data_IF_373220206325
#
_entry.id   IF_373220206325
#
_cell.length_a   1.000
_cell.length_b   1.000
_cell.length_c   1.000
_cell.angle_alpha   90.00
_cell.angle_beta   90.00
_cell.angle_gamma   90.00
#
_symmetry.space_group_name_H-M   'P 1'
#
loop_
_entity.id
_entity.type
_entity.pdbx_description
1 polymer ?
#
# COMPACT_ATOMS: atom_id res chain seq x y z
N UNK A 1 -29.43 22.49 17.71
CA UNK A 1 -28.76 21.27 17.62
C UNK A 1 -29.69 20.45 17.13
N UNK A 2 -29.64 20.37 15.93
CA UNK A 2 -30.51 19.06 15.39
C UNK A 2 -29.62 17.96 14.74
N UNK A 3 -29.68 17.24 15.45
CA UNK A 3 -29.32 15.45 15.01
C UNK A 3 -30.51 15.37 14.31
N UNK A 4 -30.18 15.52 12.70
CA UNK A 4 -31.28 14.65 11.63
C UNK A 4 -31.18 13.07 11.70
N UNK A 5 -32.25 12.61 12.47
CA UNK A 5 -32.53 11.21 12.61
C UNK A 5 -32.12 10.81 11.07
N UNK A 6 -31.28 9.80 10.81
CA UNK A 6 -31.28 9.07 9.60
C UNK A 6 -33.02 8.39 8.89
N UNK A 7 -33.79 8.26 9.81
CA UNK A 7 -34.86 7.61 9.48
C UNK A 7 -35.63 8.63 8.44
N UNK A 8 -35.48 9.88 8.43
CA UNK A 8 -36.20 10.81 7.79
C UNK A 8 -35.89 10.69 5.96
N UNK A 9 -35.06 9.79 5.71
CA UNK A 9 -34.82 10.63 4.45
C UNK A 9 -35.76 9.46 3.43
N UNK A 10 -36.40 10.39 2.01
CA UNK A 10 -37.16 10.39 1.26
C UNK A 10 -36.80 8.84 0.59
N UNK A 11 -38.36 8.29 0.04
CA UNK A 11 -38.02 6.70 -0.54
C UNK A 11 -36.98 7.40 -2.26
N UNK A 12 -37.04 8.37 -2.50
CA UNK A 12 -36.61 8.70 -3.55
C UNK A 12 -34.50 9.00 -3.14
N UNK A 13 -34.52 9.42 -1.91
CA UNK A 13 -32.51 9.42 -1.50
C UNK A 13 -32.05 8.09 -1.46
N UNK A 14 -33.04 7.54 -0.08
CA UNK A 14 -32.52 5.99 -0.20
C UNK A 14 -32.26 5.27 -1.83
N UNK A 15 -33.17 5.41 -2.61
CA UNK A 15 -33.04 5.13 -3.79
C UNK A 15 -31.57 5.13 -4.57
N UNK A 16 -31.55 6.66 -4.30
CA UNK A 16 -30.27 7.45 -4.90
C UNK A 16 -29.29 6.50 -4.40
N UNK A 17 -29.20 6.48 -2.82
CA UNK A 17 -27.53 6.81 -2.47
C UNK A 17 -27.67 4.65 -2.27
N UNK A 18 -28.54 3.70 -2.71
CA UNK A 18 -28.36 2.36 -3.01
C UNK A 18 -28.32 2.54 -4.82
N UNK A 19 -28.58 2.97 -5.84
CA UNK A 19 -28.03 3.15 -6.82
C UNK A 19 -26.02 3.71 -7.13
N UNK A 20 -26.08 4.69 -6.05
CA UNK A 20 -24.60 5.61 -5.91
C UNK A 20 -23.92 4.09 -5.69
N UNK A 21 -23.96 3.42 -4.47
CA UNK A 21 -23.15 2.42 -3.79
C UNK A 21 -22.89 1.27 -4.86
N UNK A 22 -24.13 0.86 -5.75
CA UNK A 22 -23.76 -0.57 -6.15
C UNK A 22 -23.09 -0.04 -7.38
N UNK A 23 -22.66 1.47 -7.91
CA UNK A 23 -22.40 1.91 -9.04
C UNK A 23 -20.63 2.18 -8.99
N UNK A 24 -20.40 2.86 -7.18
CA UNK A 24 -19.43 2.84 -7.27
C UNK A 24 -18.35 1.16 -6.41
N UNK A 25 -19.14 0.51 -6.07
CA UNK A 25 -18.97 -1.23 -5.72
C UNK A 25 -18.42 -1.67 -7.47
N UNK A 26 -19.09 -1.46 -8.37
CA UNK A 26 -19.15 -2.10 -9.62
C UNK A 26 -18.08 -1.49 -10.29
N UNK A 27 -17.58 -0.32 -10.49
CA UNK A 27 -16.28 0.32 -10.45
C UNK A 27 -15.13 -0.01 -9.76
N UNK A 28 -15.10 -0.41 -8.29
CA UNK A 28 -13.64 -0.67 -7.88
C UNK A 28 -13.62 -2.42 -7.88
N UNK A 29 -14.63 -3.14 -8.36
CA UNK A 29 -14.78 -4.32 -8.77
C UNK A 29 -14.11 -4.72 -10.08
N UNK A 30 -14.72 -3.97 -11.45
CA UNK A 30 -13.79 -3.69 -12.54
C UNK A 30 -12.60 -3.44 -13.08
N UNK A 31 -12.36 -2.62 -12.12
CA UNK A 31 -10.39 -3.09 -11.95
C UNK A 31 -9.80 -3.69 -11.23
N UNK A 32 -10.25 -4.49 -10.15
CA UNK A 32 -9.49 -5.75 -9.86
C UNK A 32 -9.60 -6.91 -10.69
N UNK A 33 -10.10 -6.77 -12.05
CA UNK A 33 -9.90 -7.93 -12.51
C UNK A 33 -8.67 -8.64 -13.92
N UNK A 34 -7.72 -7.24 -13.35
CA UNK A 34 -6.38 -7.30 -14.22
C UNK A 34 -5.31 -8.09 -13.35
N UNK A 35 -5.62 -8.80 -12.20
CA UNK A 35 -4.65 -9.53 -11.44
C UNK A 35 -5.16 -10.88 -11.03
N UNK A 36 -5.66 -11.83 -12.03
CA UNK A 36 -6.45 -12.97 -11.27
C UNK A 36 -5.47 -14.05 -12.13
N UNK A 37 -4.27 -14.48 -11.46
CA UNK A 37 -3.89 -15.87 -11.38
C UNK A 37 -3.85 -16.23 -10.11
N UNK A 38 -5.18 -16.93 -9.83
CA UNK A 38 -4.75 -17.56 -8.44
C UNK A 38 -5.74 -19.17 -9.27
N UNK A 39 -4.41 -19.73 -8.62
CA UNK A 39 -4.94 -21.01 -9.13
C UNK A 39 -5.96 -21.69 -8.56
N UNK A 40 -7.33 -22.21 -8.86
CA UNK A 40 -8.23 -23.28 -8.61
C UNK A 40 -7.65 -24.43 -7.99
N UNK A 41 -7.35 -24.76 -7.09
CA UNK A 41 -7.42 -26.35 -6.65
C UNK A 41 -8.55 -26.84 -5.91
N UNK A 42 -9.60 -27.32 -6.89
CA UNK A 42 -10.43 -28.32 -6.21
C UNK A 42 -10.18 -29.30 -5.00
N UNK A 43 -10.56 -29.05 -3.92
CA UNK A 43 -10.88 -30.21 -3.05
C UNK A 43 -11.44 -31.65 -3.55
N UNK A 44 -10.68 -32.49 -3.20
CA UNK A 44 -10.99 -34.39 -3.16
C UNK A 44 -10.27 -34.36 -1.90
N UNK A 45 -11.55 -34.96 -1.13
CA UNK A 45 -11.32 -35.97 -0.26
C UNK A 45 -10.94 -36.02 0.96
N UNK A 46 -11.59 -36.40 1.96
CA UNK A 46 -10.83 -36.91 2.94
C UNK A 46 -9.96 -38.35 3.61
N UNK A 47 -9.06 -37.72 4.46
CA UNK A 47 -8.39 -38.89 4.82
C UNK A 47 -7.78 -38.14 6.58
N UNK A 48 -8.15 -38.42 7.16
CA UNK A 48 -7.93 -37.77 8.31
C UNK A 48 -6.24 -39.01 8.51
N UNK A 49 -4.85 -38.31 8.47
CA UNK A 49 -3.93 -38.81 8.56
C UNK A 49 -4.06 -37.60 9.66
N UNK A 50 -3.06 -37.92 11.08
CA UNK A 50 -2.41 -36.59 11.79
C UNK A 50 -1.33 -35.84 10.98
N UNK A 51 -2.04 -34.34 11.07
CA UNK A 51 -1.34 -33.62 10.35
C UNK A 51 -0.58 -33.56 10.73
N UNK A 52 1.30 -34.06 10.76
CA UNK A 52 2.74 -32.87 10.87
C UNK A 52 2.12 -31.92 9.97
N UNK A 53 1.96 -30.41 10.73
CA UNK A 53 2.06 -29.40 10.18
C UNK A 53 3.53 -29.56 9.63
N UNK A 54 3.57 -29.22 8.19
CA UNK A 54 4.55 -29.20 7.26
C UNK A 54 5.19 -27.89 7.21
N UNK A 55 6.06 -27.62 8.19
CA UNK A 55 6.50 -25.94 8.64
C UNK A 55 7.07 -25.40 6.84
N UNK A 56 5.86 -24.20 6.79
CA UNK A 56 6.25 -23.74 5.25
C UNK A 56 7.62 -23.57 5.09
N UNK A 57 8.38 -23.76 6.27
CA UNK A 57 10.11 -23.61 5.80
C UNK A 57 10.64 -24.29 4.99
N UNK A 58 10.62 -25.78 4.96
CA UNK A 58 10.88 -26.75 4.17
C UNK A 58 11.41 -26.45 2.77
N UNK A 59 10.09 -25.96 1.96
CA UNK A 59 10.35 -25.25 0.37
C UNK A 59 11.71 -24.43 0.46
N UNK A 60 11.82 -23.40 1.48
CA UNK A 60 12.68 -22.39 1.29
C UNK A 60 14.12 -22.27 1.95
N UNK A 61 14.39 -23.32 3.00
CA UNK A 61 15.31 -22.88 3.67
C UNK A 61 16.02 -24.82 3.95
N UNK A 62 17.61 -25.01 3.94
CA UNK A 62 17.80 -26.09 4.43
C UNK A 62 18.65 -26.33 5.37
N UNK A 63 19.29 -27.44 6.44
CA UNK A 63 20.75 -27.63 6.93
C UNK A 63 19.78 -26.56 8.78
N UNK A 64 20.70 -25.58 9.08
CA UNK A 64 20.56 -24.86 10.07
C UNK A 64 19.60 -23.73 9.75
N UNK A 65 19.90 -23.44 8.37
CA UNK A 65 19.14 -22.20 8.33
C UNK A 65 17.49 -22.38 8.08
N UNK A 66 16.81 -23.76 8.04
CA UNK A 66 15.47 -23.99 8.02
C UNK A 66 15.16 -24.51 9.87
N UNK A 67 16.44 -25.10 10.32
CA UNK A 67 16.25 -24.98 11.78
C UNK A 67 15.80 -23.80 12.50
N UNK A 68 17.01 -22.88 12.05
CA UNK A 68 15.98 -21.11 12.35
C UNK A 68 15.16 -20.75 12.10
N UNK A 69 14.51 -20.78 10.77
CA UNK A 69 13.31 -20.88 9.98
C UNK A 69 12.18 -21.18 10.95
N UNK A 70 12.25 -22.47 10.97
CA UNK A 70 11.32 -22.75 12.04
C UNK A 70 10.93 -23.31 13.50
N UNK A 71 12.07 -22.61 14.10
CA UNK A 71 12.62 -21.79 15.50
C UNK A 71 11.80 -20.18 15.75
N UNK A 72 11.74 -19.65 14.47
CA UNK A 72 10.90 -18.05 14.32
C UNK A 72 9.85 -18.50 14.36
N UNK A 73 9.32 -19.20 13.57
CA UNK A 73 8.08 -19.67 13.12
C UNK A 73 7.01 -20.35 14.58
N UNK A 74 7.94 -20.68 15.25
CA UNK A 74 7.02 -21.14 16.94
C UNK A 74 7.64 -19.92 17.83
N UNK A 75 8.54 -19.04 17.64
CA UNK A 75 8.67 -17.84 18.06
C UNK A 75 9.69 -18.35 19.35
N UNK A 76 10.54 -19.27 19.43
CA UNK A 76 11.40 -20.01 20.19
C UNK A 76 12.45 -18.99 20.60
N UNK A 77 12.66 -18.03 20.78
CA UNK A 77 13.79 -17.50 21.36
C UNK A 77 14.90 -18.30 21.88
N UNK A 78 14.58 -18.80 22.66
CA UNK A 78 16.23 -20.02 23.09
C UNK A 78 16.83 -20.58 22.01
N UNK A 79 16.42 -21.21 21.27
CA UNK A 79 16.46 -21.62 20.05
C UNK A 79 16.57 -20.90 18.87
N UNK A 80 16.40 -19.46 18.66
CA UNK A 80 16.51 -18.84 17.97
C UNK A 80 17.93 -18.62 18.29
N UNK A 81 18.47 -17.67 19.34
CA UNK A 81 19.40 -17.35 20.14
C UNK A 81 20.48 -18.50 20.11
N UNK A 82 20.65 -19.69 20.24
CA UNK A 82 21.47 -20.97 20.17
C UNK A 82 22.02 -21.12 18.63
N UNK A 83 21.13 -20.98 17.77
CA UNK A 83 20.97 -21.13 15.95
C UNK A 83 22.19 -20.24 15.83
N UNK A 84 21.63 -18.77 15.97
CA UNK A 84 22.76 -17.57 16.05
C UNK A 84 23.63 -17.78 16.63
N UNK A 85 23.86 -17.99 17.75
CA UNK A 85 24.97 -17.44 18.37
C UNK A 85 25.97 -18.51 18.41
N UNK A 86 25.42 -19.69 18.64
CA UNK A 86 26.85 -21.01 19.03
C UNK A 86 26.64 -21.39 17.70
N UNK A 87 25.40 -21.83 16.80
CA UNK A 87 25.27 -22.65 15.57
C UNK A 87 25.96 -21.92 14.38
N UNK A 88 26.09 -20.44 14.76
CA UNK A 88 27.00 -19.13 13.68
C UNK A 88 26.00 -18.78 12.54
N UNK A 89 25.09 -19.34 12.48
CA UNK A 89 23.89 -18.50 11.39
C UNK A 89 23.55 -17.30 11.28
N UNK A 90 23.94 -16.62 10.36
CA UNK A 90 24.14 -15.49 9.81
C UNK A 90 21.88 -14.74 9.64
N UNK A 91 21.55 -14.68 9.96
CA UNK A 91 20.28 -14.37 9.56
C UNK A 91 20.59 -13.19 8.46
N UNK A 92 20.98 -12.07 8.47
CA UNK A 92 21.34 -11.46 7.53
C UNK A 92 22.18 -11.88 6.17
N UNK A 93 22.54 -12.43 5.71
CA UNK A 93 23.48 -13.56 4.82
C UNK A 93 22.66 -15.41 4.64
N UNK A 94 21.82 -15.56 4.84
CA UNK A 94 21.07 -16.25 4.79
C UNK A 94 19.44 -15.88 4.12
N UNK A 95 19.01 -16.40 3.09
CA UNK A 95 18.05 -16.15 1.48
C UNK A 95 17.74 -17.40 1.22
N UNK A 96 16.28 -17.41 0.59
CA UNK A 96 15.88 -18.68 0.33
C UNK A 96 16.21 -18.87 -0.90
N UNK A 97 16.60 -20.59 -1.19
CA UNK A 97 16.86 -20.63 -2.82
C UNK A 97 16.05 -20.58 -3.95
N UNK A 98 14.93 -20.60 -3.64
CA UNK A 98 13.61 -20.73 -4.36
C UNK A 98 13.62 -18.71 -4.34
N UNK A 99 13.51 -18.00 -3.96
CA UNK A 99 13.07 -16.64 -3.70
C UNK A 99 13.67 -15.72 -3.38
N UNK A 100 14.70 -15.48 -3.00
CA UNK A 100 15.50 -14.97 -2.08
C UNK A 100 14.74 -14.34 -1.32
N UNK A 101 13.85 -14.56 -0.33
CA UNK A 101 13.25 -14.08 1.27
C UNK A 101 14.61 -14.17 1.54
N UNK A 102 14.94 -13.16 2.56
CA UNK A 102 15.70 -13.13 3.48
C UNK A 102 15.28 -13.81 4.91
N UNK A 103 15.63 -14.41 5.57
CA UNK A 103 15.55 -15.27 7.03
C UNK A 103 14.74 -14.52 7.66
N UNK A 104 15.19 -13.32 7.57
CA UNK A 104 14.37 -12.18 8.70
C UNK A 104 13.21 -11.64 8.33
N UNK A 105 12.78 -12.47 7.12
CA UNK A 105 11.19 -11.71 6.32
C UNK A 105 10.28 -13.21 7.02
N UNK A 106 11.11 -14.07 7.02
CA UNK A 106 10.38 -15.31 7.46
C UNK A 106 8.89 -15.26 8.75
N UNK A 107 9.10 -14.91 9.67
CA UNK A 107 8.63 -14.55 11.03
C UNK A 107 7.56 -14.03 10.43
N UNK A 108 7.60 -13.18 9.69
CA UNK A 108 6.33 -12.63 8.51
C UNK A 108 5.33 -13.02 8.11
N UNK A 109 6.24 -13.97 7.28
CA UNK A 109 5.26 -14.83 6.25
C UNK A 109 4.95 -15.98 7.47
N UNK A 110 5.52 -16.69 8.58
CA UNK A 110 4.65 -17.46 9.57
C UNK A 110 3.73 -16.57 10.69
N UNK A 111 3.37 -15.23 10.67
CA UNK A 111 2.91 -14.25 11.22
C UNK A 111 3.21 -14.58 13.06
N UNK A 112 4.72 -15.12 12.60
CA UNK A 112 5.26 -14.59 14.34
C UNK A 112 6.06 -13.54 14.46
N UNK A 113 5.11 -12.59 15.47
CA UNK A 113 5.86 -11.58 15.91
C UNK A 113 6.95 -11.91 16.82
N UNK A 114 6.94 -13.17 17.42
CA UNK A 114 7.79 -13.40 19.10
C UNK A 114 8.99 -13.57 17.78
N UNK A 115 9.13 -14.75 17.09
CA UNK A 115 10.69 -14.56 16.18
C UNK A 115 10.95 -13.32 15.62
N UNK A 116 9.91 -12.83 15.09
CA UNK A 116 10.60 -11.34 14.57
C UNK A 116 11.29 -10.93 15.60
N UNK A 117 10.98 -10.62 16.48
CA UNK A 117 11.80 -9.83 17.70
C UNK A 117 12.64 -10.59 18.21
N UNK A 118 12.59 -11.73 17.76
CA UNK A 118 13.66 -12.71 18.32
C UNK A 118 15.57 -12.01 17.50
N UNK A 119 15.09 -12.29 16.47
CA UNK A 119 15.81 -12.13 15.41
C UNK A 119 16.50 -10.71 15.69
N UNK A 120 15.80 -9.18 15.54
CA UNK A 120 16.04 -8.46 16.23
C UNK A 120 16.80 -7.48 17.12
N UNK A 121 16.11 -8.58 18.13
CA UNK A 121 17.14 -8.31 19.35
C UNK A 121 18.52 -8.74 19.51
N UNK A 122 18.75 -10.11 18.61
CA UNK A 122 19.87 -10.57 18.20
C UNK A 122 20.93 -9.77 17.23
N UNK A 123 20.20 -8.62 16.80
CA UNK A 123 20.96 -7.33 15.76
C UNK A 123 20.84 -7.76 14.50
N UNK A 124 19.87 -8.46 14.15
CA UNK A 124 19.35 -9.06 12.51
C UNK A 124 18.58 -7.33 11.87
N UNK A 125 19.58 -7.35 10.34
CA UNK A 125 19.02 -6.07 9.94
C UNK A 125 17.87 -6.26 9.30
N UNK A 126 16.94 -5.59 9.35
CA UNK A 126 15.47 -5.41 9.25
C UNK A 126 15.89 -5.43 7.87
N UNK A 127 17.06 -4.70 6.70
CA UNK A 127 17.78 -4.12 5.24
C UNK A 127 18.02 -5.11 4.86
N UNK A 128 18.26 -6.08 5.80
CA UNK A 128 18.97 -7.31 4.77
C UNK A 128 18.12 -7.60 3.41
N UNK A 129 18.80 -7.83 2.03
CA UNK A 129 17.81 -8.36 0.78
C UNK A 129 19.33 -8.90 0.21
N UNK A 130 18.87 -9.94 -0.58
CA UNK A 130 19.91 -10.48 -1.49
C UNK A 130 19.86 -10.01 -2.41
N UNK A 131 20.88 -9.59 -3.40
CA UNK A 131 21.14 -9.26 -4.98
C UNK A 131 21.72 -9.82 -5.94
N UNK A 132 21.19 -10.26 -6.58
CA UNK A 132 21.93 -11.23 -7.57
C UNK A 132 22.17 -10.69 -9.33
N UNK A 133 22.77 -10.79 -10.01
CA UNK A 133 23.53 -10.10 -11.42
C UNK A 133 22.78 -11.07 -12.12
N UNK A 134 21.41 -10.84 -13.00
CA UNK A 134 20.94 -11.34 -13.75
C UNK A 134 20.55 -10.54 -15.24
N UNK A 135 20.73 -11.35 -16.22
CA UNK A 135 20.84 -10.59 -17.07
C UNK A 135 21.93 -8.99 -17.48
N UNK A 136 23.05 -9.10 -16.65
CA UNK A 136 24.02 -7.97 -16.92
C UNK A 136 23.21 -6.43 -15.82
N UNK A 137 21.93 -6.89 -15.36
CA UNK A 137 21.57 -6.07 -14.51
C UNK A 137 21.86 -6.93 -12.95
N UNK A 138 21.99 -6.20 -11.95
CA UNK A 138 21.97 -5.99 -10.63
C UNK A 138 20.49 -5.92 -10.26
N UNK A 139 19.97 -7.23 -9.44
CA UNK A 139 18.46 -7.54 -9.09
C UNK A 139 18.39 -6.86 -7.55
N UNK A 140 17.88 -6.61 -7.34
CA UNK A 140 17.55 -6.39 -5.34
C UNK A 140 16.42 -7.12 -4.93
N UNK A 141 16.33 -8.16 -4.12
CA UNK A 141 14.91 -8.53 -3.90
C UNK A 141 14.15 -8.28 -2.70
N UNK A 142 13.50 -8.24 -2.46
CA UNK A 142 12.40 -7.67 -1.53
C UNK A 142 12.90 -7.97 -0.26
N UNK A 143 13.13 -7.13 1.13
CA UNK A 143 13.48 -7.15 2.39
C UNK A 143 12.51 -7.30 2.91
N UNK A 144 12.56 -7.45 4.15
CA UNK A 144 11.71 -7.80 5.62
C UNK A 144 10.81 -6.51 5.43
N UNK A 145 11.24 -5.34 5.13
CA UNK A 145 10.18 -3.76 5.21
C UNK A 145 9.65 -3.94 4.25
N UNK A 146 9.61 -4.61 3.17
CA UNK A 146 8.64 -4.72 1.58
C UNK A 146 7.39 -5.89 2.17
N UNK A 147 8.16 -6.86 2.99
CA UNK A 147 7.34 -7.75 3.56
C UNK A 147 5.68 -7.07 4.43
N UNK A 148 6.15 -6.59 5.09
CA UNK A 148 5.88 -5.93 6.45
C UNK A 148 4.86 -4.99 5.95
N UNK A 149 5.37 -4.05 5.04
CA UNK A 149 4.70 -2.51 4.30
C UNK A 149 2.95 -3.69 4.08
N UNK A 150 2.66 -4.87 3.39
CA UNK A 150 1.95 -5.72 2.76
C UNK A 150 1.02 -6.48 3.92
N UNK A 151 1.52 -6.48 4.89
CA UNK A 151 1.08 -7.09 6.34
C UNK A 151 -0.71 -5.98 6.59
N UNK A 152 -1.40 -6.57 7.54
CA UNK A 152 -2.67 -6.11 7.71
C UNK A 152 -2.34 -5.73 9.41
N UNK A 153 -1.35 -5.95 9.76
CA UNK A 153 -0.80 -5.78 11.02
C UNK A 153 0.48 -5.04 11.20
N UNK A 154 0.19 -3.60 11.39
CA UNK A 154 1.14 -2.26 12.14
C UNK A 154 2.69 -3.02 12.87
N UNK A 155 1.98 -4.06 13.59
CA UNK A 155 2.64 -4.01 14.67
C UNK A 155 4.31 -4.71 14.20
N UNK A 156 4.07 -5.43 12.79
CA UNK A 156 5.17 -6.05 12.30
C UNK A 156 6.74 -5.04 11.86
N UNK A 157 5.78 -3.91 10.95
CA UNK A 157 6.27 -3.04 10.21
C UNK A 157 7.26 -1.66 11.89
N UNK A 158 6.23 -1.75 12.53
CA UNK A 158 6.65 -1.26 13.81
C UNK A 158 7.68 -1.17 14.44
N UNK A 159 7.97 -2.75 14.53
CA UNK A 159 9.21 -3.35 15.00
C UNK A 159 10.20 -3.61 14.16
N UNK A 160 10.44 -3.24 12.76
CA UNK A 160 10.82 -3.69 12.24
C UNK A 160 11.97 -1.68 11.84
N UNK A 161 11.32 -0.71 12.04
CA UNK A 161 11.43 0.44 12.30
C UNK A 161 12.08 0.90 13.18
N UNK A 162 11.36 0.33 14.60
CA UNK A 162 11.95 0.72 15.61
C UNK A 162 13.73 0.12 15.49
N UNK A 163 14.07 -0.82 14.71
CA UNK A 163 15.12 -1.52 15.14
C UNK A 163 16.48 -1.12 13.70
N UNK A 164 15.88 0.18 13.12
CA UNK A 164 16.41 0.85 11.94
C UNK A 164 16.36 -0.12 10.74
N UNK A 165 14.89 -0.15 10.52
CA UNK A 165 14.07 -0.17 9.01
C UNK A 165 14.62 1.07 8.47
N UNK A 166 14.14 1.21 6.98
CA UNK A 166 14.32 2.21 6.01
C UNK A 166 12.81 1.99 5.37
N UNK A 167 12.52 3.79 5.76
CA UNK A 167 11.31 3.44 5.26
C UNK A 167 10.96 3.82 3.62
N UNK A 168 12.17 4.71 3.38
CA UNK A 168 12.27 4.61 1.98
C UNK A 168 12.86 3.51 0.94
N UNK A 169 12.86 2.36 1.55
CA UNK A 169 13.54 1.24 0.74
C UNK A 169 12.76 0.85 -0.59
N UNK A 170 13.03 0.39 -1.25
CA UNK A 170 12.07 0.15 -2.63
C UNK A 170 11.79 -1.82 -2.95
N UNK A 171 10.76 -2.15 -3.32
CA UNK A 171 10.20 -3.56 -3.45
C UNK A 171 11.63 -4.06 -4.99
N UNK A 172 11.12 -5.03 -5.50
CA UNK A 172 11.94 -5.68 -6.59
C UNK A 172 11.71 -4.83 -8.03
N UNK A 173 10.56 -4.15 -7.61
CA UNK A 173 9.85 -3.55 -8.55
C UNK A 173 10.64 -2.46 -8.98
N UNK A 174 11.26 -1.49 -7.78
CA UNK A 174 11.65 -0.36 -7.69
C UNK A 174 10.43 0.82 -7.07
N UNK A 175 9.54 -0.23 -6.81
CA UNK A 175 7.97 0.74 -6.05
C UNK A 175 8.27 0.94 -4.61
N UNK A 176 7.61 1.65 -4.36
CA UNK A 176 7.67 2.50 -2.46
C UNK A 176 7.48 1.66 -1.43
N UNK A 177 7.01 1.86 -0.35
CA UNK A 177 6.78 0.71 0.45
C UNK A 177 5.18 1.27 0.84
N UNK A 178 4.99 2.59 0.45
CA UNK A 178 3.61 3.46 0.62
C UNK A 178 2.84 2.97 -0.46
N UNK A 179 3.38 2.83 -1.70
CA UNK A 179 2.65 1.92 -2.67
C UNK A 179 2.32 0.71 -2.68
N UNK A 180 3.18 0.00 -1.94
CA UNK A 180 2.96 -1.51 -1.42
C UNK A 180 1.93 -1.60 -0.45
N UNK A 181 2.05 -0.67 0.49
CA UNK A 181 1.29 -0.45 1.33
C UNK A 181 -0.73 -0.05 0.97
N UNK A 182 -0.59 0.93 -0.08
CA UNK A 182 -1.71 0.92 -0.34
C UNK A 182 -2.42 -0.38 -1.51
N UNK A 183 -1.37 -1.20 -2.29
CA UNK A 183 -1.70 -1.91 -3.17
C UNK A 183 -2.40 -3.52 -2.52
N UNK A 184 -1.59 -3.51 -1.60
CA UNK A 184 -1.73 -4.78 -0.61
C UNK A 184 -3.11 -4.50 0.30
N UNK A 185 -4.27 -3.93 -0.42
CA UNK A 185 -6.01 -4.04 0.31
C UNK A 185 -5.58 -2.40 1.18
N UNK A 186 -5.20 -1.61 0.86
CA UNK A 186 -5.38 0.02 1.55
C UNK A 186 -5.10 -0.19 3.01
N UNK A 187 -3.81 -0.42 2.82
CA UNK A 187 -3.09 -0.93 4.70
C UNK A 187 -3.03 0.36 4.95
N UNK A 188 -3.78 1.05 5.41
CA UNK A 188 -3.35 2.51 5.78
C UNK A 188 -3.12 2.78 6.73
N UNK A 189 -3.26 2.07 8.40
CA UNK A 189 -2.34 1.78 9.20
C UNK A 189 -0.61 2.44 8.86
N UNK A 190 -0.54 1.16 7.93
CA UNK A 190 1.36 1.02 7.69
C UNK A 190 1.67 2.39 6.67
N UNK A 191 0.39 2.85 5.97
CA UNK A 191 0.74 4.44 5.19
C UNK A 191 1.31 5.29 6.28
N UNK A 192 0.02 5.51 7.27
CA UNK A 192 0.72 6.13 8.28
C UNK A 192 2.31 5.94 9.32
N UNK A 193 2.46 5.15 8.93
CA UNK A 193 3.37 4.32 10.59
C UNK A 193 4.64 4.60 9.12
N UNK A 194 4.90 4.32 7.92
CA UNK A 194 5.83 4.84 7.33
C UNK A 194 6.35 5.91 7.15
N UNK A 195 5.13 7.15 7.12
CA UNK A 195 4.99 8.55 6.93
C UNK A 195 5.77 9.05 8.02
N UNK A 196 4.95 8.62 9.68
CA UNK A 196 5.13 9.28 10.98
C UNK A 196 6.62 8.71 10.97
N UNK A 197 7.41 7.59 10.40
CA UNK A 197 9.02 7.08 10.90
C UNK A 197 9.77 7.36 9.64
N UNK A 198 9.20 9.08 8.58
CA UNK A 198 10.35 9.27 7.57
C UNK A 198 10.57 8.95 6.01
N UNK A 199 8.64 7.93 5.39
CA UNK A 199 9.02 7.86 4.24
C UNK A 199 8.88 9.31 3.62
N UNK A 200 9.07 9.16 2.60
CA UNK A 200 9.16 10.41 1.62
C UNK A 200 7.34 10.52 1.19
N UNK A 201 6.82 11.16 0.92
CA UNK A 201 5.93 11.04 1.24
C UNK A 201 5.28 11.34 -0.75
N UNK A 202 6.10 12.30 -1.02
CA UNK A 202 6.64 12.73 -2.19
C UNK A 202 7.03 11.69 -3.62
N UNK A 203 7.83 10.97 -3.15
CA UNK A 203 8.40 9.90 -3.82
C UNK A 203 7.66 9.21 -4.63
N UNK A 204 8.21 9.23 -6.25
CA UNK A 204 7.22 8.31 -7.31
C UNK A 204 7.49 7.09 -7.38
N UNK A 205 7.46 6.39 -7.93
CA UNK A 205 6.90 4.78 -8.51
C UNK A 205 7.78 5.83 -9.63
N UNK A 206 8.94 4.97 -10.83
CA UNK A 206 10.00 5.41 -11.52
C UNK A 206 9.10 4.56 -12.81
N UNK A 207 7.95 3.59 -12.20
CA UNK A 207 7.78 2.77 -14.07
C UNK A 207 6.91 3.80 -14.88
N UNK A 208 5.89 4.64 -14.02
CA UNK A 208 5.09 5.47 -14.86
C UNK A 208 5.79 6.90 -14.98
N UNK A 209 5.08 7.40 -15.96
CA UNK A 209 5.17 8.57 -16.76
C UNK A 209 4.88 9.83 -16.37
N UNK A 210 4.42 9.65 -14.91
CA UNK A 210 3.57 10.66 -13.87
C UNK A 210 4.14 10.63 -12.66
N UNK A 211 3.33 11.51 -11.95
CA UNK A 211 3.68 12.09 -10.41
C UNK A 211 2.50 10.87 -9.64
N UNK A 212 3.23 9.23 -9.86
CA UNK A 212 2.76 8.16 -9.11
C UNK A 212 2.98 8.18 -7.48
N UNK A 213 2.53 9.44 -6.92
CA UNK A 213 2.77 9.45 -5.43
C UNK A 213 1.66 9.08 -4.59
N UNK A 214 1.70 8.52 -3.39
CA UNK A 214 0.70 8.35 -2.37
C UNK A 214 -0.37 8.84 -2.68
N UNK A 215 -0.20 10.19 -2.53
CA UNK A 215 -1.66 11.07 -2.63
C UNK A 215 -2.29 10.80 -4.01
N UNK A 216 -1.21 10.61 -4.95
CA UNK A 216 -2.16 10.74 -6.59
C UNK A 216 -3.14 9.53 -6.49
N UNK A 217 -1.97 8.50 -5.94
CA UNK A 217 -3.55 7.62 -5.97
C UNK A 217 -4.91 7.06 -4.88
N UNK A 218 -4.37 8.25 -4.23
CA UNK A 218 -6.27 8.41 -3.26
C UNK A 218 -6.79 9.35 -4.00
N UNK A 219 -6.30 10.76 -4.26
CA UNK A 219 -7.01 11.45 -5.28
C UNK A 219 -7.72 11.15 -6.39
N UNK A 220 -7.38 10.42 -7.30
CA UNK A 220 -7.59 9.80 -8.22
C UNK A 220 -8.97 8.71 -8.00
N UNK A 221 -9.04 8.17 -6.90
CA UNK A 221 -10.13 7.27 -6.28
C UNK A 221 -10.91 7.72 -5.37
N UNK A 222 -10.80 9.28 -5.28
CA UNK A 222 -11.66 10.08 -4.27
C UNK A 222 -11.46 9.60 -3.15
N UNK A 223 -10.06 9.03 -2.22
CA UNK A 223 -10.47 9.05 -0.97
C UNK A 223 -10.02 10.30 -0.47
N UNK A 224 -10.53 11.15 0.20
CA UNK A 224 -9.87 12.55 0.43
C UNK A 224 -10.12 12.50 1.91
N UNK A 225 -10.35 11.38 2.33
CA UNK A 225 -10.41 11.77 4.03
C UNK A 225 -8.37 10.82 4.33
N UNK A 226 -7.91 9.86 3.07
CA UNK A 226 -6.42 9.81 3.32
C UNK A 226 -6.04 10.87 2.32
N UNK A 227 -6.43 11.62 1.46
CA UNK A 227 -5.66 12.34 0.82
C UNK A 227 -5.59 13.84 2.18
N UNK A 228 -6.29 14.42 2.46
CA UNK A 228 -6.39 15.14 3.38
C UNK A 228 -5.18 14.66 4.58
N UNK A 229 -5.27 13.79 5.24
CA UNK A 229 -4.24 13.64 6.16
C UNK A 229 -3.04 13.20 5.21
N UNK A 230 -2.65 12.95 4.26
CA UNK A 230 -1.34 13.16 3.58
C UNK A 230 -0.89 14.33 3.33
N UNK A 231 -1.96 15.39 3.23
CA UNK A 231 -1.55 16.79 2.44
C UNK A 231 -1.02 17.27 3.61
N UNK A 232 -1.45 17.32 4.87
CA UNK A 232 -1.39 17.28 6.44
C UNK A 232 0.13 17.07 6.82
N UNK A 233 0.66 15.91 5.97
CA UNK A 233 1.30 15.51 6.51
C UNK A 233 2.97 15.44 5.45
N UNK A 234 2.83 16.58 4.92
CA UNK A 234 3.45 17.01 3.96
C UNK A 234 3.58 16.23 2.09
N UNK A 235 2.60 15.94 2.22
CA UNK A 235 2.43 15.99 0.00
C UNK A 235 1.98 17.20 -0.26
N UNK A 236 2.65 17.04 -1.43
CA UNK A 236 2.88 18.01 -2.43
C UNK A 236 1.59 17.71 -3.60
N UNK A 237 0.49 18.14 -3.94
CA UNK A 237 -0.46 18.54 -4.83
C UNK A 237 -0.01 18.80 -6.39
N UNK A 238 1.35 19.49 -5.90
CA UNK A 238 1.46 20.13 -7.29
C UNK A 238 1.97 19.79 -8.12
N UNK A 239 2.89 18.77 -7.57
CA UNK A 239 3.73 17.63 -8.30
C UNK A 239 3.44 17.54 -9.81
N UNK A 240 3.98 17.84 -10.83
CA UNK A 240 3.40 18.01 -12.33
C UNK A 240 3.88 16.74 -12.86
N UNK A 241 3.02 16.30 -13.87
CA UNK A 241 2.93 14.73 -14.85
C UNK A 241 4.17 15.15 -15.38
N UNK A 242 5.22 14.71 -15.52
CA UNK A 242 6.26 15.13 -16.76
C UNK A 242 5.44 14.54 -18.27
N UNK A 243 5.81 15.85 -19.12
CA UNK A 243 5.54 15.49 -20.68
C UNK A 243 5.98 14.92 -21.43
N UNK A 244 5.77 13.87 -22.36
CA UNK A 244 7.16 13.47 -23.26
C UNK A 244 7.01 14.86 -24.05
N UNK A 245 8.38 14.90 -24.45
CA UNK A 245 8.88 15.94 -25.01
C UNK A 245 8.29 16.19 -26.93
N UNK A 246 7.97 16.72 -26.91
CA UNK A 246 6.99 17.24 -28.51
C UNK A 246 5.53 16.80 -28.70
N UNK A 247 5.54 16.17 -27.22
CA UNK A 247 3.67 15.87 -27.66
C UNK A 247 2.90 17.06 -27.81
N UNK A 248 3.00 18.42 -27.70
CA UNK A 248 2.52 19.14 -27.68
C UNK A 248 1.67 19.45 -25.81
N UNK A 249 1.84 19.07 -25.20
CA UNK A 249 0.75 18.91 -24.29
C UNK A 249 1.42 19.67 -23.14
N UNK A 250 0.80 20.49 -21.95
CA UNK A 250 1.26 20.86 -21.41
C UNK A 250 1.61 20.20 -19.93
N UNK A 251 2.38 20.17 -18.65
CA UNK A 251 2.77 19.35 -17.36
C UNK A 251 1.14 19.52 -16.89
N UNK A 252 0.78 18.64 -16.11
CA UNK A 252 -0.53 18.87 -15.28
C UNK A 252 -0.61 18.50 -13.62
N UNK A 253 -0.92 19.00 -12.97
CA UNK A 253 -0.99 18.63 -11.86
C UNK A 253 -1.94 17.94 -11.24
N UNK A 254 -2.04 16.80 -11.76
CA UNK A 254 -3.21 15.80 -11.50
C UNK A 254 -4.16 15.77 -10.42
N UNK A 255 -3.16 16.01 -9.44
CA UNK A 255 -3.42 15.80 -8.05
C UNK A 255 -4.68 17.08 -7.57
N UNK A 256 -4.07 17.85 -7.90
CA UNK A 256 -4.66 19.15 -8.22
C UNK A 256 -6.27 19.26 -8.61
N UNK A 257 -6.31 18.55 -9.80
CA UNK A 257 -7.48 18.82 -10.60
C UNK A 257 -8.30 17.71 -9.92
N UNK A 258 -7.89 16.85 -9.17
CA UNK A 258 -8.77 15.33 -8.96
C UNK A 258 -9.38 16.19 -7.47
N UNK A 259 -8.71 16.79 -6.87
CA UNK A 259 -9.08 16.80 -5.62
C UNK A 259 -10.33 18.29 -5.96
N UNK A 260 -10.07 19.24 -7.33
CA UNK A 260 -11.05 19.96 -7.30
C UNK A 260 -12.71 19.54 -8.02
N UNK A 261 -12.03 17.98 -8.58
CA UNK A 261 -13.34 17.59 -10.10
C UNK A 261 -13.73 16.30 -9.63
N UNK A 262 -12.41 15.62 -9.29
CA UNK A 262 -13.08 14.04 -8.92
C UNK A 262 -14.51 14.15 -8.30
N UNK A 263 -15.06 12.66 -8.67
CA UNK A 263 -16.44 12.09 -7.97
C UNK A 263 -16.12 11.65 -6.82
N UNK A 264 -16.25 11.61 -5.85
CA UNK A 264 -16.34 11.32 -4.60
C UNK A 264 -17.77 11.06 -3.82
N UNK A 265 -17.89 9.96 -2.88
CA UNK A 265 -18.61 9.25 -2.35
C UNK A 265 -19.78 10.76 -1.08
N UNK A 266 -20.82 10.70 -0.70
CA UNK A 266 -21.93 11.33 0.49
C UNK A 266 -20.64 11.81 1.08
N UNK A 267 -19.98 10.32 1.78
CA UNK A 267 -19.34 10.32 2.85
C UNK A 267 -17.82 10.85 3.24
N UNK A 268 -17.32 11.08 1.61
CA UNK A 268 -16.06 11.26 2.01
C UNK A 268 -16.41 13.24 0.92
N UNK A 269 -17.33 14.15 0.35
CA UNK A 269 -17.64 14.96 0.25
C UNK A 269 -17.15 15.87 1.30
N UNK A 270 -17.32 15.91 2.48
CA UNK A 270 -16.78 16.92 3.61
C UNK A 270 -15.18 16.95 3.62
N UNK A 271 -14.50 15.58 3.14
CA UNK A 271 -13.18 15.14 3.24
C UNK A 271 -12.49 15.97 1.73
N UNK A 272 -13.25 15.86 0.99
CA UNK A 272 -12.96 16.74 -0.48
C UNK A 272 -12.76 18.18 -0.49
N UNK A 273 -13.49 18.61 0.71
CA UNK A 273 -14.07 20.19 0.92
C UNK A 273 -12.65 20.85 2.03
N UNK A 274 -12.19 19.74 2.52
CA UNK A 274 -10.89 20.26 3.52
C UNK A 274 -9.84 20.16 2.51
N UNK A 275 -9.54 19.34 1.73
CA UNK A 275 -8.58 19.56 0.90
C UNK A 275 -8.61 20.70 -0.30
N UNK A 276 -10.00 20.69 -0.85
CA UNK A 276 -9.73 22.42 -1.30
C UNK A 276 -9.38 23.25 -0.71
N UNK A 277 -10.35 23.44 0.39
CA UNK A 277 -9.90 24.60 1.58
C UNK A 277 -8.30 24.49 1.94
N UNK A 278 -7.78 23.25 2.08
CA UNK A 278 -6.34 23.49 2.02
C UNK A 278 -5.65 24.12 1.00
N UNK A 279 -6.00 23.91 -0.41
CA UNK A 279 -5.24 24.47 -1.33
C UNK A 279 -5.60 25.97 -1.92
N UNK A 280 -7.03 26.41 -1.35
CA UNK A 280 -6.89 27.18 -0.63
C UNK A 280 -6.25 29.01 -0.33
N UNK A 281 -6.30 27.84 0.88
CA UNK A 281 -5.14 28.97 2.19
C UNK A 281 -3.86 29.26 1.65
N UNK A 282 -3.20 27.82 0.59
CA UNK A 282 -1.74 27.83 -0.02
C UNK A 282 -1.98 29.02 -1.08
N UNK A 283 -3.49 29.58 -2.10
CA UNK A 283 -2.90 29.99 -3.26
C UNK A 283 -3.01 28.74 -4.33
N UNK A 284 -2.78 27.90 -3.98
CA UNK A 284 -3.17 26.88 -5.40
C UNK A 284 -4.65 26.94 -6.02
N UNK A 285 -4.93 27.70 -7.22
CA UNK A 285 -5.84 27.82 -7.37
C UNK A 285 -6.66 26.51 -8.18
N UNK A 286 -7.99 26.70 -8.27
CA UNK A 286 -8.76 25.86 -9.35
C UNK A 286 -8.32 25.98 -10.84
N UNK A 287 -7.90 24.84 -11.29
CA UNK A 287 -7.66 24.38 -12.83
C UNK A 287 -9.23 24.49 -13.18
N UNK A 288 -8.63 24.84 -14.75
CA UNK A 288 -9.91 24.09 -15.43
C UNK A 288 -10.32 22.83 -15.27
N UNK A 289 -11.93 22.22 -15.29
CA UNK A 289 -12.18 21.16 -15.51
C UNK A 289 -11.33 20.17 -16.70
N UNK A 290 -10.94 19.26 -16.40
CA UNK A 290 -10.15 18.19 -17.12
C UNK A 290 -11.35 17.52 -18.15
N UNK A 291 -11.27 17.45 -19.44
CA UNK A 291 -12.14 16.79 -19.90
C UNK A 291 -12.71 15.54 -19.94
N UNK A 292 -11.24 14.56 -19.58
CA UNK A 292 -12.04 13.31 -19.02
C UNK A 292 -12.65 13.32 -17.73
N UNK A 293 -12.64 13.84 -16.79
CA UNK A 293 -13.46 14.22 -15.59
C UNK A 293 -14.67 14.43 -16.34
N UNK A 294 -14.74 15.82 -16.99
CA UNK A 294 -16.51 16.58 -17.62
C UNK A 294 -16.95 14.84 -17.84
N UNK A 295 -16.31 14.43 -19.04
CA UNK A 295 -17.11 13.00 -19.50
C UNK A 295 -17.34 11.97 -18.15
N UNK A 296 -16.21 11.59 -17.60
CA UNK A 296 -16.89 10.67 -16.40
C UNK A 296 -18.00 11.17 -15.34
N UNK A 297 -18.42 12.84 -15.32
CA UNK A 297 -19.24 13.38 -15.03
C UNK A 297 -20.84 13.10 -15.14
N UNK A 298 -20.09 13.35 -16.79
CA UNK A 298 -21.73 13.36 -17.44
C UNK A 298 -22.43 11.68 -17.51
N UNK A 299 -21.36 10.64 -17.67
CA UNK A 299 -21.48 9.41 -17.87
C UNK A 299 -22.49 9.17 -16.93
N UNK A 300 -21.84 9.61 -15.95
CA UNK A 300 -22.15 9.23 -14.20
C UNK A 300 -23.65 10.20 -13.50
N UNK A 301 -23.91 10.74 -14.65
CA UNK A 301 -25.29 12.35 -14.48
C UNK A 301 -24.75 12.91 -13.00
N UNK A 302 -23.33 12.60 -13.11
CA UNK A 302 -23.38 14.32 -11.96
C UNK A 302 -23.02 15.77 -12.73
N UNK A 303 -23.14 16.96 -11.93
CA UNK A 303 -22.70 17.76 -12.61
C UNK A 303 -21.54 18.13 -13.50
N UNK A 304 -22.00 18.27 -14.77
CA UNK A 304 -20.48 18.27 -15.52
C UNK A 304 -19.67 20.23 -16.09
N UNK A 305 -20.92 20.99 -15.79
CA UNK A 305 -20.35 22.16 -15.79
C UNK A 305 -19.61 22.74 -14.58
N UNK A 306 -18.94 23.54 -14.99
CA UNK A 306 -17.94 24.18 -13.95
C UNK A 306 -18.33 24.73 -12.51
N UNK A 307 -19.22 25.45 -13.29
CA UNK A 307 -20.47 27.52 -12.66
C UNK A 307 -21.63 25.97 -11.66
N UNK A 308 -22.02 24.31 -11.95
CA UNK A 308 -22.98 23.73 -11.19
C UNK A 308 -22.10 23.13 -10.22
N UNK A 309 -20.53 23.21 -10.32
CA UNK A 309 -20.00 22.68 -8.81
C UNK A 309 -19.20 23.87 -8.10
N UNK A 310 -20.15 24.38 -6.88
CA UNK A 310 -19.27 25.26 -6.05
C UNK A 310 -18.08 25.25 -5.67
N UNK A 311 -17.42 25.77 -5.79
CA UNK A 311 -16.59 25.82 -4.84
C UNK A 311 -16.69 26.00 -3.77
N UNK A 312 -16.23 25.65 -2.40
CA UNK A 312 -16.66 25.98 -0.85
C UNK A 312 -17.56 27.00 -1.06
#
# INVERSE_FOLDING_TARGET
MDYQNPLLLSRQERTKRKKMNVILHNVTTKFLVSAAWVTLFLATGCSATTATSAHGAEGYYEGNALRLAIATESGDSDAVRHIVKVEGVDPDKTFSSRDGIPLIAWPLRARSIGGLKALLDLGADPNARESRQMNGQLINFDNAMVYAAKMDDPRYLNLLLKHGGDPNTRNINNETLLLQAFLSGNQWKNVQVLVENGADVNESNLRSLGSDTVLSWYTGRGGFDYAYWLLEHGADPTISQPVQEGSGKTARQLMVEDIYWEITTPDNLPWQKKCQQWLADRNIPRPPMPEHIRRKREAFKFPSREEDIPLL
#
